data_IF_454239522114
#
_entry.id   IF_454239522114
#
_cell.length_a   1.000
_cell.length_b   1.000
_cell.length_c   1.000
_cell.angle_alpha   90.00
_cell.angle_beta   90.00
_cell.angle_gamma   90.00
#
_symmetry.space_group_name_H-M   'P 1'
#
loop_
_entity.id
_entity.type
_entity.pdbx_description
1 polymer ?
#
# COMPACT_ATOMS: atom_id res chain seq x y z
N UNK A 1 10.27 -13.05 11.04
CA UNK A 1 9.92 -11.86 9.43
C UNK A 1 11.09 -10.92 9.88
N UNK A 2 12.07 -10.79 8.95
CA UNK A 2 12.96 -9.30 9.36
C UNK A 2 12.19 -8.50 8.39
N UNK A 3 12.23 -7.36 9.35
CA UNK A 3 11.73 -6.02 8.54
C UNK A 3 12.97 -4.96 8.25
N UNK A 4 12.73 -4.45 6.71
CA UNK A 4 14.07 -3.70 6.87
C UNK A 4 13.32 -2.61 6.08
N UNK A 5 14.20 -1.27 7.23
CA UNK A 5 13.14 -0.31 7.09
C UNK A 5 13.73 0.93 5.95
N UNK A 6 12.64 1.07 5.29
CA UNK A 6 13.20 1.75 3.61
C UNK A 6 12.85 3.65 4.09
N UNK A 7 14.42 4.40 4.26
CA UNK A 7 14.14 5.42 4.11
C UNK A 7 13.35 6.17 2.97
N UNK A 8 12.39 7.51 3.53
CA UNK A 8 12.31 8.66 2.34
C UNK A 8 13.27 8.96 1.26
N UNK A 9 12.55 8.59 -0.19
CA UNK A 9 13.65 9.22 -1.44
C UNK A 9 14.03 10.71 -0.83
N UNK A 10 13.45 11.30 -0.23
CA UNK A 10 13.89 12.32 -0.28
C UNK A 10 14.55 12.33 1.02
N UNK A 11 15.12 12.27 1.84
CA UNK A 11 16.26 11.62 2.44
C UNK A 11 17.75 11.23 1.78
N UNK A 12 17.37 10.97 0.30
CA UNK A 12 18.86 10.50 -0.68
C UNK A 12 19.18 11.95 -1.36
N UNK A 13 18.45 13.60 -0.54
CA UNK A 13 19.07 14.04 -1.22
C UNK A 13 19.66 14.86 -0.18
N UNK A 14 19.77 13.89 1.10
CA UNK A 14 20.56 14.96 2.12
C UNK A 14 21.97 14.29 2.23
N UNK A 15 22.60 15.08 3.13
CA UNK A 15 24.57 14.29 3.04
C UNK A 15 24.20 13.10 2.79
N UNK A 16 23.88 12.19 4.16
CA UNK A 16 23.62 10.76 3.79
C UNK A 16 22.84 9.90 2.97
N UNK A 17 22.60 10.71 1.40
CA UNK A 17 22.35 9.98 0.64
C UNK A 17 23.02 8.63 0.15
N UNK A 18 24.18 8.25 0.23
CA UNK A 18 24.82 7.28 0.35
C UNK A 18 24.34 5.66 0.77
N UNK A 19 24.35 5.89 2.02
CA UNK A 19 23.46 5.13 3.17
C UNK A 19 21.95 4.85 2.79
N UNK A 20 21.16 5.89 2.62
CA UNK A 20 19.45 5.66 1.73
C UNK A 20 19.65 4.88 0.78
N UNK A 21 20.59 5.10 -0.75
CA UNK A 21 20.81 4.35 -1.51
C UNK A 21 21.22 3.03 -1.77
N UNK A 22 22.25 2.71 -0.87
CA UNK A 22 23.08 1.52 -0.35
C UNK A 22 21.84 0.58 0.33
N UNK A 23 20.94 1.06 1.36
CA UNK A 23 19.96 0.43 1.84
C UNK A 23 18.78 0.16 1.12
N UNK A 24 18.51 0.88 -0.38
CA UNK A 24 17.20 0.38 -1.17
C UNK A 24 18.33 -1.04 -1.74
N UNK A 25 19.22 -0.51 -2.51
CA UNK A 25 20.04 -1.07 -3.27
C UNK A 25 20.20 -2.85 -2.62
N UNK A 26 20.65 -3.07 -0.95
CA UNK A 26 20.70 -4.05 -0.55
C UNK A 26 19.52 -4.85 -0.55
N UNK A 27 18.73 -3.83 0.11
CA UNK A 27 17.09 -4.65 -0.14
C UNK A 27 16.23 -5.36 -1.00
N UNK A 28 17.25 -4.59 -1.98
CA UNK A 28 16.30 -5.61 -3.25
C UNK A 28 17.14 -5.91 -4.33
N UNK A 29 18.62 -5.86 -4.10
CA UNK A 29 19.60 -6.64 -5.18
C UNK A 29 19.26 -8.09 -4.42
N UNK A 30 18.91 -9.12 -3.65
CA UNK A 30 18.62 -10.42 -3.56
C UNK A 30 17.68 -10.91 -3.66
N UNK A 31 16.80 -9.61 -3.80
CA UNK A 31 14.74 -10.30 -4.04
C UNK A 31 14.63 -10.73 -5.85
N UNK A 32 13.73 -11.68 -5.73
CA UNK A 32 13.51 -11.90 -6.96
C UNK A 32 12.39 -11.28 -7.62
N UNK A 33 11.62 -10.48 -6.46
CA UNK A 33 10.38 -9.81 -7.23
C UNK A 33 10.19 -8.35 -6.03
N UNK A 34 9.62 -7.98 -6.58
CA UNK A 34 8.73 -6.98 -5.34
C UNK A 34 6.74 -6.65 -5.28
N UNK A 35 6.35 -7.47 -4.24
CA UNK A 35 4.59 -7.26 -4.00
C UNK A 35 4.40 -6.31 -3.65
N UNK A 36 3.32 -5.71 -4.18
CA UNK A 36 2.71 -4.33 -3.34
C UNK A 36 1.64 -5.18 -2.73
N UNK A 37 1.13 -4.93 -1.67
CA UNK A 37 -0.15 -5.58 -1.26
C UNK A 37 -0.59 -4.73 -0.22
N UNK A 38 -2.17 -4.72 -0.39
CA UNK A 38 -3.07 -3.94 0.52
C UNK A 38 -2.96 -2.76 0.54
N UNK A 39 -3.97 -1.91 1.41
CA UNK A 39 -3.73 -0.85 1.52
C UNK A 39 -4.36 0.59 0.54
N UNK A 40 -4.08 1.64 0.43
CA UNK A 40 -3.88 2.19 -1.10
C UNK A 40 -2.66 2.87 -1.35
N UNK A 41 -2.10 2.27 -1.93
CA UNK A 41 -0.72 2.65 -2.05
C UNK A 41 -1.01 3.56 -3.65
N UNK A 42 -1.80 3.81 -3.95
CA UNK A 42 -1.76 4.85 -5.10
C UNK A 42 -2.82 5.73 -4.66
N UNK A 43 -2.49 6.86 -4.95
CA UNK A 43 -3.11 8.63 -4.77
C UNK A 43 -1.92 9.39 -5.26
N UNK A 44 -3.01 10.84 -4.79
CA UNK A 44 -2.25 12.21 -5.80
C UNK A 44 -1.19 13.06 -4.78
N UNK A 45 -1.27 12.58 -3.35
CA UNK A 45 -0.15 13.38 -2.29
C UNK A 45 0.85 11.84 -2.33
N UNK A 46 1.87 12.67 -1.78
CA UNK A 46 3.15 11.46 -2.14
C UNK A 46 3.37 10.50 -3.48
N UNK A 47 2.62 10.31 -4.07
CA UNK A 47 2.65 9.49 -5.39
C UNK A 47 4.03 8.93 -5.76
N UNK A 48 5.31 10.48 -5.41
CA UNK A 48 6.75 10.09 -5.47
C UNK A 48 7.17 9.34 -5.03
N UNK A 49 7.01 9.48 -3.90
CA UNK A 49 7.84 8.53 -3.04
C UNK A 49 7.43 7.04 -2.80
N UNK A 50 5.61 6.69 -3.26
CA UNK A 50 5.25 5.53 -3.37
C UNK A 50 5.73 4.59 -4.77
N UNK A 51 5.93 5.98 -5.90
CA UNK A 51 6.35 5.05 -7.07
C UNK A 51 7.41 4.74 -7.36
N UNK A 52 8.24 5.75 -6.10
CA UNK A 52 9.79 5.25 -6.21
C UNK A 52 9.72 3.97 -5.39
N UNK A 53 9.03 3.41 -4.00
CA UNK A 53 8.88 2.18 -3.77
C UNK A 53 8.96 1.07 -3.98
N UNK A 54 7.81 1.13 -5.21
CA UNK A 54 7.31 -0.31 -6.41
C UNK A 54 8.20 -0.13 -7.33
N UNK A 55 8.90 1.23 -7.77
CA UNK A 55 9.39 1.33 -9.02
C UNK A 55 10.79 0.89 -8.91
N UNK A 56 11.62 1.53 -8.32
CA UNK A 56 12.97 1.39 -8.04
C UNK A 56 13.66 -0.13 -7.91
N UNK A 57 12.96 -1.30 -7.00
CA UNK A 57 13.49 -2.64 -8.06
C UNK A 57 13.05 -3.01 -9.21
N UNK A 58 12.51 -2.26 -10.15
CA UNK A 58 12.55 -2.58 -11.16
C UNK A 58 13.57 -2.13 -12.10
N UNK A 59 14.09 -1.17 -11.70
CA UNK A 59 15.79 -0.47 -12.08
C UNK A 59 16.81 -1.76 -11.75
N UNK A 60 16.48 -2.46 -10.98
CA UNK A 60 17.56 -4.14 -10.44
C UNK A 60 16.19 -4.86 -11.44
N UNK A 61 15.58 -4.88 -12.25
CA UNK A 61 15.45 -6.11 -13.20
C UNK A 61 14.27 -7.48 -12.79
N UNK A 62 13.64 -6.59 -11.21
CA UNK A 62 12.77 -7.41 -9.85
C UNK A 62 11.66 -7.09 -10.92
N UNK A 63 10.97 -8.28 -10.82
CA UNK A 63 9.62 -8.23 -11.19
C UNK A 63 8.44 -7.63 -10.13
N UNK A 64 7.50 -6.49 -10.86
CA UNK A 64 6.64 -5.90 -9.56
C UNK A 64 5.05 -6.52 -9.67
N UNK A 65 4.60 -6.90 -8.80
CA UNK A 65 3.47 -7.56 -8.78
C UNK A 65 2.41 -6.40 -7.60
N UNK A 66 1.18 -6.57 -8.17
CA UNK A 66 0.39 -4.96 -7.54
C UNK A 66 -0.96 -6.21 -7.30
N UNK A 67 -1.26 -6.15 -5.62
CA UNK A 67 -1.97 -7.55 -5.32
C UNK A 67 -2.86 -6.83 -4.56
N UNK A 68 -4.33 -6.92 -4.70
CA UNK A 68 -5.23 -6.57 -3.97
C UNK A 68 -5.12 -5.02 -3.34
N UNK A 69 -4.34 -4.54 -4.26
CA UNK A 69 -4.14 -2.63 -3.88
C UNK A 69 -5.39 -1.68 -3.67
N UNK A 70 -5.51 -1.02 -3.52
CA UNK A 70 -6.82 0.13 -3.30
C UNK A 70 -6.11 1.26 -4.44
N UNK A 71 -7.02 2.08 -4.70
CA UNK A 71 -6.42 3.17 -5.39
C UNK A 71 -7.23 4.93 -4.78
N UNK A 72 -6.78 5.60 -4.74
CA UNK A 72 -7.72 6.69 -4.60
C UNK A 72 -7.30 7.90 -6.08
N UNK A 73 -8.09 9.33 -6.33
CA UNK A 73 -8.31 9.99 -7.67
C UNK A 73 -6.81 10.55 -8.00
N UNK A 74 -6.03 10.63 -8.80
CA UNK A 74 -5.00 10.92 -9.35
C UNK A 74 -5.07 11.89 -10.27
N UNK A 75 -5.51 12.90 -10.01
CA UNK A 75 -5.82 14.62 -10.52
C UNK A 75 -4.27 15.37 -11.28
N UNK A 76 -3.32 14.84 -10.40
CA UNK A 76 -1.70 15.31 -11.27
C UNK A 76 -1.80 15.09 -12.71
N UNK A 77 -1.07 15.32 -13.87
CA UNK A 77 -0.98 14.90 -15.02
C UNK A 77 0.43 13.98 -15.15
N UNK A 78 1.14 14.40 -13.91
CA UNK A 78 2.51 14.04 -13.75
C UNK A 78 2.62 12.77 -13.16
N UNK A 79 1.69 12.68 -12.26
CA UNK A 79 1.39 11.33 -10.87
C UNK A 79 0.38 10.63 -12.10
N UNK A 80 -0.26 10.82 -13.09
CA UNK A 80 -1.12 9.77 -13.54
C UNK A 80 0.18 9.19 -14.69
N UNK A 81 0.83 9.87 -15.54
CA UNK A 81 1.66 9.62 -16.48
C UNK A 81 3.16 8.63 -15.72
N UNK A 82 3.09 8.89 -14.43
CA UNK A 82 4.09 8.09 -13.52
C UNK A 82 3.52 7.27 -13.54
N UNK A 83 2.70 6.95 -12.80
CA UNK A 83 1.68 5.47 -12.70
C UNK A 83 1.15 4.80 -13.29
N UNK A 84 0.55 5.25 -14.40
CA UNK A 84 0.59 4.71 -15.96
C UNK A 84 1.72 3.51 -16.09
N UNK A 85 2.54 4.25 -16.40
CA UNK A 85 4.16 3.77 -16.70
C UNK A 85 4.25 2.63 -15.97
N UNK A 86 4.44 3.18 -14.40
CA UNK A 86 4.98 1.96 -13.71
C UNK A 86 3.45 0.56 -13.77
N UNK A 87 2.83 0.68 -13.54
CA UNK A 87 1.49 -0.31 -13.77
C UNK A 87 1.98 -0.80 -14.64
N UNK A 88 1.63 -0.44 -16.40
CA UNK A 88 1.40 -0.62 -17.55
C UNK A 88 3.18 -2.06 -17.63
N UNK A 89 3.93 -1.74 -16.80
CA UNK A 89 5.17 -2.64 -16.37
C UNK A 89 5.21 -3.69 -15.61
N UNK A 90 3.72 -3.48 -14.57
CA UNK A 90 3.71 -4.78 -13.46
C UNK A 90 3.06 -5.66 -14.33
N UNK A 91 3.39 -7.22 -13.62
CA UNK A 91 3.44 -8.35 -14.45
C UNK A 91 1.83 -9.27 -13.74
N UNK A 92 1.40 -8.25 -13.27
CA UNK A 92 0.08 -8.40 -12.27
C UNK A 92 -0.15 -7.55 -11.59
N UNK A 93 -1.84 -7.17 -11.96
CA UNK A 93 -2.47 -5.80 -11.45
C UNK A 93 -3.65 -6.85 -11.00
N UNK A 94 -4.20 -6.38 -9.43
CA UNK A 94 -5.43 -6.98 -9.27
C UNK A 94 -5.62 -5.71 -8.10
N UNK A 95 -6.51 -5.08 -7.56
CA UNK A 95 -7.63 -4.30 -6.93
C UNK A 95 -8.30 -5.43 -5.79
N UNK A 96 -8.66 -4.43 -5.08
CA UNK A 96 -9.05 -4.74 -3.45
C UNK A 96 -10.98 -4.41 -4.06
N UNK A 97 -10.87 -3.64 -4.49
CA UNK A 97 -12.00 -3.08 -4.88
C UNK A 97 -12.41 -2.75 -6.50
N UNK A 98 -13.93 -2.90 -6.61
CA UNK A 98 -14.17 -1.85 -7.61
C UNK A 98 -13.59 -0.82 -8.64
N UNK A 99 -13.83 0.22 -7.57
CA UNK A 99 -13.85 1.35 -7.79
C UNK A 99 -12.11 1.80 -7.71
N UNK A 100 -11.38 1.16 -6.89
CA UNK A 100 -10.02 0.85 -7.42
C UNK A 100 -9.56 0.52 -8.91
N UNK A 101 -9.99 -0.62 -9.38
CA UNK A 101 -9.99 -0.76 -10.94
C UNK A 101 -10.63 0.29 -11.79
N UNK A 102 -11.47 0.77 -11.35
CA UNK A 102 -11.72 2.01 -12.15
C UNK A 102 -10.83 3.12 -12.56
N UNK A 103 -10.44 3.59 -11.17
CA UNK A 103 -9.55 4.62 -11.24
C UNK A 103 -8.59 4.10 -11.78
N UNK A 104 -7.81 3.15 -11.25
CA UNK A 104 -6.12 2.51 -11.92
C UNK A 104 -6.90 2.39 -14.01
N UNK A 105 -7.94 2.07 -13.90
CA UNK A 105 -8.25 1.72 -15.91
C UNK A 105 -8.72 3.25 -16.76
N UNK A 106 -9.14 4.22 -15.86
CA UNK A 106 -9.09 5.78 -16.30
C UNK A 106 -7.75 6.42 -16.33
N UNK A 107 -6.87 5.96 -15.88
CA UNK A 107 -4.89 6.03 -16.08
C UNK A 107 -4.75 5.82 -17.32
N UNK A 108 -5.39 4.71 -18.34
CA UNK A 108 -5.42 4.40 -19.76
C UNK A 108 -4.21 3.15 -19.32
N UNK A 109 -4.20 2.26 -17.84
CA UNK A 109 -3.55 1.12 -18.30
C UNK A 109 -4.17 0.19 -18.98
N UNK A 110 -3.45 -0.30 -20.09
CA UNK A 110 -3.94 -0.85 -20.91
C UNK A 110 -4.03 -2.78 -20.65
N UNK A 111 -3.02 -3.26 -19.24
CA UNK A 111 -2.89 -4.26 -18.78
C UNK A 111 -4.38 -4.57 -18.16
N UNK A 112 -4.50 -5.99 -17.84
CA UNK A 112 -5.56 -6.92 -17.53
C UNK A 112 -5.44 -6.26 -15.91
N UNK A 113 -6.35 -5.32 -15.11
CA UNK A 113 -6.51 -5.47 -13.80
C UNK A 113 -7.75 -6.46 -12.98
N UNK A 114 -7.47 -7.52 -12.16
CA UNK A 114 -8.62 -8.41 -12.00
C UNK A 114 -8.74 -7.67 -10.41
N UNK A 115 -9.80 -7.85 -10.09
CA UNK A 115 -10.48 -7.40 -8.74
C UNK A 115 -11.08 -8.92 -7.84
N UNK A 116 -10.15 -8.72 -6.93
CA UNK A 116 -9.64 -9.84 -5.85
C UNK A 116 -10.25 -9.88 -4.40
N UNK A 117 -10.68 -8.68 -3.58
CA UNK A 117 -10.77 -8.39 -2.41
C UNK A 117 -9.74 -7.40 -1.64
N UNK A 118 -9.53 -7.30 -0.45
CA UNK A 118 -8.50 -6.53 0.27
C UNK A 118 -7.88 -8.16 0.73
N UNK A 119 -6.58 -8.06 0.55
CA UNK A 119 -5.18 -8.85 1.20
C UNK A 119 -5.77 -9.23 2.59
N UNK A 120 -6.13 -8.66 3.37
CA UNK A 120 -6.55 -8.50 4.54
C UNK A 120 -7.37 -10.10 4.80
N UNK A 121 -8.38 -9.99 3.84
CA UNK A 121 -9.30 -11.09 3.94
C UNK A 121 -8.74 -12.33 3.90
N UNK A 122 -7.64 -12.74 3.77
CA UNK A 122 -7.18 -13.83 3.32
C UNK A 122 -6.38 -14.17 4.62
N UNK A 123 -6.27 -13.43 5.51
CA UNK A 123 -5.84 -13.82 7.04
C UNK A 123 -6.20 -14.87 7.52
N UNK A 124 -5.83 -15.85 8.42
CA UNK A 124 -6.44 -16.80 9.12
C UNK A 124 -6.82 -16.03 10.17
N UNK A 125 -7.60 -16.28 11.00
CA UNK A 125 -8.87 -15.43 12.31
C UNK A 125 -7.83 -15.92 13.35
N UNK A 126 -8.05 -15.48 14.20
CA UNK A 126 -7.68 -16.07 15.69
C UNK A 126 -8.69 -16.68 16.13
N UNK A 127 -9.00 -18.12 16.95
CA UNK A 127 -9.64 -18.67 17.52
C UNK A 127 -10.19 -17.83 18.58
N UNK A 128 -11.68 -17.97 18.16
CA UNK A 128 -12.50 -17.25 19.18
C UNK A 128 -12.34 -16.96 20.49
N UNK A 129 -11.81 -18.51 21.31
CA UNK A 129 -11.83 -18.43 22.97
C UNK A 129 -10.55 -17.74 22.84
N UNK A 130 -9.62 -17.39 22.35
CA UNK A 130 -8.46 -16.67 22.66
C UNK A 130 -8.87 -15.31 22.48
N UNK A 131 -9.57 -15.18 21.37
CA UNK A 131 -10.32 -14.08 21.21
C UNK A 131 -10.70 -12.76 22.12
N UNK A 132 -12.30 -13.81 22.91
CA UNK A 132 -12.36 -14.09 24.34
C UNK A 132 -11.58 -13.34 25.58
N UNK A 133 -11.08 -14.83 25.55
CA UNK A 133 -9.81 -14.44 26.57
C UNK A 133 -9.18 -13.25 26.78
N UNK A 134 -8.43 -12.88 25.93
CA UNK A 134 -7.73 -11.42 25.64
C UNK A 134 -8.92 -10.25 25.93
N UNK A 135 -9.95 -9.91 25.45
CA UNK A 135 -11.05 -9.14 25.98
C UNK A 135 -11.19 -9.05 27.43
N UNK A 136 -11.60 -10.13 28.21
CA UNK A 136 -11.73 -10.41 29.24
C UNK A 136 -10.62 -9.87 30.00
N UNK A 137 -9.19 -10.19 29.27
CA UNK A 137 -7.84 -9.72 30.31
C UNK A 137 -7.84 -8.23 30.03
N UNK A 138 -8.60 -7.80 29.29
CA UNK A 138 -8.12 -6.15 29.07
C UNK A 138 -10.13 -5.44 29.82
N UNK A 139 -10.77 -6.56 30.49
CA UNK A 139 -11.72 -5.76 31.41
C UNK A 139 -12.93 -5.71 30.51
N UNK A 140 -13.10 -6.55 29.19
CA UNK A 140 -14.42 -6.37 29.07
C UNK A 140 -14.90 -7.77 28.86
N UNK A 141 -16.55 -6.79 29.88
CA UNK A 141 -17.48 -8.03 30.10
C UNK A 141 -18.17 -8.97 28.81
N UNK A 142 -18.02 -10.43 28.41
CA UNK A 142 -17.64 -10.93 27.10
C UNK A 142 -19.41 -11.92 27.43
N UNK A 143 -20.02 -11.85 28.24
CA UNK A 143 -21.31 -11.96 28.68
C UNK A 143 -22.65 -11.44 27.75
N UNK A 144 -21.62 -10.08 27.60
CA UNK A 144 -22.75 -8.92 27.36
C UNK A 144 -22.86 -8.80 26.06
N UNK A 145 -23.75 -8.44 25.06
CA UNK A 145 -23.57 -7.62 24.05
C UNK A 145 -22.44 -6.62 23.49
N UNK A 146 -21.66 -6.67 22.73
CA UNK A 146 -20.18 -5.88 22.41
C UNK A 146 -19.97 -5.19 21.28
N UNK A 147 -19.67 -3.79 21.30
CA UNK A 147 -19.37 -3.62 19.94
C UNK A 147 -18.11 -2.65 20.22
N UNK A 148 -17.19 -2.92 19.43
CA UNK A 148 -16.25 -1.81 19.14
C UNK A 148 -15.65 -0.85 18.22
N UNK A 149 -14.94 0.31 18.69
CA UNK A 149 -15.11 1.45 18.28
C UNK A 149 -13.72 1.63 17.86
N UNK A 150 -13.07 1.83 16.96
CA UNK A 150 -12.12 1.79 16.38
C UNK A 150 -11.36 3.59 15.46
N UNK A 151 -11.57 4.59 16.48
CA UNK A 151 -11.80 5.49 15.63
C UNK A 151 -10.14 5.95 14.98
N UNK A 152 -10.26 6.30 13.86
CA UNK A 152 -9.25 7.26 13.38
C UNK A 152 -8.64 8.28 13.45
N UNK A 153 -7.95 9.33 14.77
CA UNK A 153 -7.72 10.43 15.29
C UNK A 153 -7.33 11.01 13.63
N UNK A 154 -7.80 11.60 12.86
CA UNK A 154 -7.11 12.74 12.10
C UNK A 154 -7.06 13.92 12.23
N UNK A 155 -6.01 14.89 11.78
CA UNK A 155 -5.52 16.02 11.93
C UNK A 155 -6.38 16.82 11.12
N UNK A 156 -6.51 18.55 10.95
CA UNK A 156 -7.26 19.14 10.48
C UNK A 156 -6.61 19.32 9.10
N UNK A 157 -5.47 19.02 8.76
CA UNK A 157 -4.99 19.18 7.38
C UNK A 157 -5.13 17.79 6.59
N UNK A 158 -5.07 16.43 7.58
CA UNK A 158 -5.32 15.44 7.07
C UNK A 158 -6.75 15.27 6.36
N UNK A 159 -7.95 15.56 7.08
CA UNK A 159 -9.03 15.47 6.97
C UNK A 159 -9.70 15.78 5.25
N UNK A 160 -9.16 16.84 5.11
CA UNK A 160 -9.05 17.41 3.58
C UNK A 160 -8.41 16.38 2.75
N UNK A 161 -7.63 15.54 2.70
CA UNK A 161 -7.67 14.68 1.69
C UNK A 161 -8.18 13.15 1.66
N UNK A 162 -9.07 13.15 3.03
CA UNK A 162 -10.42 11.71 3.28
C UNK A 162 -11.34 12.05 2.59
N UNK A 163 -11.92 13.63 2.88
CA UNK A 163 -13.19 14.06 2.36
C UNK A 163 -13.78 14.69 1.42
N UNK A 164 -12.40 14.95 0.15
CA UNK A 164 -12.52 15.26 -0.63
C UNK A 164 -13.24 14.16 -2.02
N UNK A 165 -14.46 14.16 -1.61
CA UNK A 165 -15.72 13.71 -2.59
C UNK A 165 -15.40 14.56 -4.21
#
# INVERSE_FOLDING_TARGET
MEAVPLRSPRSMLRRDAPTAAASYFSAFSSADACLVSGGTPIYDYGHLTRSFYFGFPRLLGKKLFCFGIGAKPIRSRRGRRLIRLLLQQAHLISTRDTPSRDLLAGLGVEKPIRVTGDSALFMEPIDPETGLRRLAESGVDTARPMAAVCPRVLSKSYKTHYHEE
#
